data_IF_310145264542
#
_entry.id   IF_310145264542
#
_cell.length_a   1.000
_cell.length_b   1.000
_cell.length_c   1.000
_cell.angle_alpha   90.00
_cell.angle_beta   90.00
_cell.angle_gamma   90.00
#
_symmetry.space_group_name_H-M   'P 1'
#
loop_
_entity.id
_entity.type
_entity.pdbx_description
1 polymer ?
#
# COMPACT_ATOMS: atom_id res chain seq x y z
N UNK A 1 0.61 -13.66 -0.68
CA UNK A 1 0.84 -12.66 -2.05
C UNK A 1 -0.89 -12.70 -2.96
N UNK A 2 -0.49 -13.78 -3.26
CA UNK A 2 -1.64 -14.07 -4.51
C UNK A 2 -3.13 -13.81 -3.87
N UNK A 3 -3.51 -14.06 -3.46
CA UNK A 3 -5.10 -13.94 -2.57
C UNK A 3 -5.50 -12.26 -2.65
N UNK A 4 -4.52 -11.82 -2.13
CA UNK A 4 -3.99 -10.34 -1.97
C UNK A 4 -4.49 -9.63 -3.23
N UNK A 5 -3.70 -10.16 -4.30
CA UNK A 5 -3.52 -9.85 -5.26
C UNK A 5 -4.43 -10.03 -6.43
N UNK A 6 -5.17 -11.10 -5.61
CA UNK A 6 -6.62 -11.39 -6.42
C UNK A 6 -7.54 -10.60 -6.00
N UNK A 7 -7.86 -10.18 -4.72
CA UNK A 7 -9.06 -9.50 -4.17
C UNK A 7 -8.79 -8.03 -4.79
N UNK A 8 -7.46 -7.36 -4.45
CA UNK A 8 -7.27 -5.69 -5.34
C UNK A 8 -7.90 -5.70 -6.67
N UNK A 9 -7.22 -6.81 -7.23
CA UNK A 9 -8.04 -6.68 -8.74
C UNK A 9 -9.21 -6.96 -9.23
N UNK A 10 -10.21 -7.53 -8.14
CA UNK A 10 -11.80 -7.73 -7.90
C UNK A 10 -12.23 -6.55 -7.32
N UNK A 11 -11.92 -6.13 -6.29
CA UNK A 11 -11.83 -4.91 -5.75
C UNK A 11 -12.14 -3.51 -7.52
N UNK A 12 -11.40 -3.55 -7.93
CA UNK A 12 -10.76 -2.42 -8.98
C UNK A 12 -11.77 -2.90 -10.33
N UNK A 13 -12.40 -3.74 -10.58
CA UNK A 13 -12.97 -4.63 -11.22
C UNK A 13 -14.53 -3.73 -10.66
N UNK A 14 -15.00 -4.02 -9.71
CA UNK A 14 -16.23 -4.21 -9.20
C UNK A 14 -16.53 -2.33 -8.98
N UNK A 15 -15.36 -1.48 -8.80
CA UNK A 15 -15.27 -0.50 -9.30
C UNK A 15 -15.25 0.56 -10.42
N UNK A 16 -15.42 -0.46 -11.63
CA UNK A 16 -15.06 -0.07 -12.52
C UNK A 16 -14.05 0.85 -13.10
N UNK A 17 -12.85 0.41 -12.47
CA UNK A 17 -11.55 0.63 -12.39
C UNK A 17 -11.39 2.32 -12.23
N UNK A 18 -12.27 2.93 -11.28
CA UNK A 18 -12.75 4.24 -10.95
C UNK A 18 -11.32 4.56 -10.02
N UNK A 19 -10.55 6.09 -10.19
CA UNK A 19 -9.48 6.42 -9.90
C UNK A 19 -10.00 7.82 -8.56
N UNK A 20 -11.13 7.71 -8.57
CA UNK A 20 -11.58 8.66 -7.29
C UNK A 20 -12.04 7.64 -5.88
N UNK A 21 -11.58 6.61 -5.99
CA UNK A 21 -11.81 5.46 -5.15
C UNK A 21 -10.68 4.99 -4.74
N UNK A 22 -10.38 4.94 -3.56
CA UNK A 22 -9.09 4.25 -2.81
C UNK A 22 -9.57 2.94 -2.39
N UNK A 23 -8.39 1.94 -2.22
CA UNK A 23 -8.48 1.34 -1.21
C UNK A 23 -7.01 1.09 -0.58
N UNK A 24 -7.13 0.40 0.54
CA UNK A 24 -5.60 0.21 1.25
C UNK A 24 -5.52 -1.44 1.64
N UNK A 25 -4.64 -2.20 0.75
CA UNK A 25 -4.80 -3.37 0.45
C UNK A 25 -3.29 -3.38 1.63
N UNK A 26 -3.26 -3.51 3.32
CA UNK A 26 -2.56 -3.35 3.30
C UNK A 26 -2.21 -4.95 4.25
N UNK A 27 -1.31 -5.42 4.13
CA UNK A 27 -1.46 -7.31 4.03
C UNK A 27 -2.00 -7.35 6.20
N UNK A 28 -1.91 -6.53 7.05
CA UNK A 28 -2.20 -6.45 8.17
C UNK A 28 -4.03 -6.62 8.85
N UNK A 29 -4.26 -6.26 7.16
CA UNK A 29 -6.08 -5.73 7.59
C UNK A 29 -6.59 -7.51 6.52
N UNK A 30 -5.54 -8.34 6.36
CA UNK A 30 -6.14 -9.17 5.80
C UNK A 30 -5.71 -10.63 7.10
N UNK A 31 -6.57 -11.71 6.70
CA UNK A 31 -6.04 -12.93 7.38
C UNK A 31 -6.49 -14.21 6.74
N UNK A 32 -5.98 -15.12 7.10
CA UNK A 32 -6.58 -16.54 5.92
C UNK A 32 -6.99 -17.64 6.87
N UNK A 33 -8.08 -18.29 6.90
CA UNK A 33 -8.69 -19.14 7.60
C UNK A 33 -9.21 -20.05 6.80
N UNK A 34 -9.40 -21.25 6.97
CA UNK A 34 -9.42 -22.43 6.18
C UNK A 34 -9.59 -22.18 4.58
N UNK A 35 -8.34 -21.12 4.25
CA UNK A 35 -8.10 -21.36 3.04
C UNK A 35 -8.65 -20.30 2.54
N UNK A 36 -9.48 -19.63 3.14
CA UNK A 36 -10.46 -18.33 2.65
C UNK A 36 -9.27 -16.66 3.00
N UNK A 37 -9.32 -15.69 2.06
CA UNK A 37 -8.88 -14.21 2.35
C UNK A 37 -9.91 -13.87 3.32
N UNK A 38 -9.27 -13.30 4.50
CA UNK A 38 -10.69 -11.99 5.60
C UNK A 38 -9.89 -10.87 5.47
N UNK A 39 -10.81 -10.34 4.70
CA UNK A 39 -10.56 -8.15 4.68
C UNK A 39 -10.94 -7.99 6.16
N UNK A 40 -10.38 -7.14 6.78
CA UNK A 40 -10.63 -6.65 8.48
C UNK A 40 -10.77 -4.89 8.56
N UNK A 41 -10.30 -4.43 6.78
CA UNK A 41 -10.24 -2.95 6.89
C UNK A 41 -11.51 -2.34 7.33
N UNK A 42 -11.82 -1.76 8.43
CA UNK A 42 -13.03 -0.78 8.44
C UNK A 42 -13.19 0.57 8.28
N UNK A 43 -12.41 1.10 7.76
CA UNK A 43 -11.81 2.50 7.26
C UNK A 43 -12.93 2.42 6.26
N UNK A 44 -13.75 4.06 6.07
CA UNK A 44 -14.55 4.20 5.39
C UNK A 44 -14.17 4.45 4.40
N UNK A 45 -15.05 4.10 3.08
CA UNK A 45 -14.81 3.84 1.48
C UNK A 45 -13.36 5.26 1.01
N UNK A 46 -12.86 5.28 1.09
CA UNK A 46 -11.55 6.14 0.78
C UNK A 46 -12.29 7.30 -0.61
N UNK A 47 -13.07 7.97 -0.67
CA UNK A 47 -13.48 8.76 -1.92
C UNK A 47 -12.35 10.27 -2.26
N UNK A 48 -11.75 10.04 -2.96
CA UNK A 48 -10.87 11.28 -3.30
C UNK A 48 -11.62 12.20 -3.47
N UNK A 49 -12.62 13.21 -3.91
CA UNK A 49 -13.93 14.20 -3.30
C UNK A 49 -13.64 14.54 -2.24
N UNK A 50 -14.21 13.44 -1.34
CA UNK A 50 -13.97 14.17 -0.13
C UNK A 50 -12.79 14.43 0.71
N UNK A 51 -11.99 14.54 0.27
CA UNK A 51 -11.08 15.15 0.28
C UNK A 51 -10.15 15.14 1.69
N UNK A 52 -10.73 15.20 2.57
CA UNK A 52 -11.01 15.28 4.09
C UNK A 52 -9.60 13.70 4.68
N UNK A 53 -9.16 13.30 3.97
CA UNK A 53 -8.70 12.24 4.19
C UNK A 53 -7.22 12.67 4.57
N UNK A 54 -6.72 13.63 3.90
CA UNK A 54 -5.64 14.70 4.01
C UNK A 54 -5.68 14.66 6.10
N UNK A 55 -7.09 15.51 6.29
CA UNK A 55 -7.58 15.83 7.22
C UNK A 55 -7.64 14.77 8.26
N UNK A 56 -8.54 13.46 7.91
CA UNK A 56 -8.50 12.20 8.65
C UNK A 56 -7.25 12.13 9.45
N UNK A 57 -6.24 11.77 8.08
CA UNK A 57 -4.69 11.25 8.63
C UNK A 57 -4.10 12.08 9.47
N UNK A 58 -4.59 13.31 9.46
CA UNK A 58 -3.58 14.30 10.46
C UNK A 58 -4.40 14.80 11.88
N UNK A 59 -5.45 14.22 11.81
CA UNK A 59 -6.49 14.10 12.39
C UNK A 59 -6.45 13.21 13.80
N UNK A 60 -6.08 11.62 12.95
CA UNK A 60 -5.59 10.33 13.93
C UNK A 60 -4.21 10.25 14.33
N UNK A 61 -3.41 11.15 14.27
CA UNK A 61 -2.03 11.39 15.02
C UNK A 61 -2.28 12.36 16.15
N UNK A 62 -1.26 12.05 17.23
CA UNK A 62 -1.89 12.79 18.23
C UNK A 62 -0.93 13.81 18.29
N UNK A 63 0.17 14.53 17.02
CA UNK A 63 0.65 15.01 16.77
C UNK A 63 -0.02 16.01 15.55
N UNK A 64 -1.08 15.66 15.18
CA UNK A 64 -1.84 16.40 13.83
C UNK A 64 -1.33 17.90 13.51
N UNK A 65 -1.03 18.61 14.59
CA UNK A 65 -1.25 20.29 14.58
C UNK A 65 0.06 20.17 14.12
N UNK A 66 0.92 20.04 14.69
CA UNK A 66 2.17 19.97 14.34
C UNK A 66 2.91 19.11 12.93
N UNK A 67 2.54 18.10 12.52
CA UNK A 67 2.41 17.80 11.48
C UNK A 67 1.78 18.71 10.35
N UNK A 68 0.53 19.27 10.20
CA UNK A 68 0.22 20.12 9.36
C UNK A 68 0.88 21.13 9.03
N UNK A 69 1.67 21.52 9.99
CA UNK A 69 2.66 23.02 9.56
C UNK A 69 3.67 22.36 8.94
N UNK A 70 4.67 21.13 9.49
CA UNK A 70 5.45 20.70 8.72
C UNK A 70 5.46 20.49 7.47
N UNK A 71 4.65 18.92 7.27
CA UNK A 71 4.30 18.11 5.85
C UNK A 71 3.51 18.87 4.80
N UNK A 72 4.29 20.00 3.98
CA UNK A 72 2.82 20.35 2.84
C UNK A 72 2.11 19.17 2.56
N UNK A 73 0.63 19.91 1.86
CA UNK A 73 -0.56 19.38 1.35
C UNK A 73 0.34 17.90 0.32
N UNK A 74 0.56 18.50 -0.47
CA UNK A 74 1.20 18.12 -1.58
C UNK A 74 2.31 17.22 -1.41
N UNK A 75 2.95 16.42 -0.39
CA UNK A 75 3.71 15.10 0.01
C UNK A 75 2.33 14.56 0.33
N UNK A 76 1.43 15.00 1.72
CA UNK A 76 0.61 13.79 1.60
C UNK A 76 -0.24 13.47 0.73
N UNK A 77 -0.69 13.82 -0.10
CA UNK A 77 -1.57 13.60 -1.09
C UNK A 77 -0.56 12.67 -1.87
N UNK A 78 1.18 12.76 -2.42
CA UNK A 78 2.11 12.21 -2.76
C UNK A 78 1.78 10.33 -2.36
N UNK A 79 1.80 10.36 -0.58
CA UNK A 79 1.62 9.25 0.07
C UNK A 79 0.60 8.69 -0.11
N UNK A 80 -0.83 9.13 -0.50
CA UNK A 80 -1.95 8.99 -0.79
C UNK A 80 -2.51 8.24 -1.90
N UNK A 81 -1.65 9.03 -2.98
CA UNK A 81 -1.67 8.48 -3.89
C UNK A 81 -1.63 7.26 -4.24
N UNK A 82 -1.09 5.87 -3.21
CA UNK A 82 -1.09 4.59 -3.29
C UNK A 82 -2.41 3.84 -2.99
N UNK A 83 -3.21 4.34 -2.55
CA UNK A 83 -4.59 4.10 -2.56
C UNK A 83 -5.44 4.02 -3.42
N UNK A 84 -5.01 4.79 -4.53
CA UNK A 84 -6.05 5.27 -5.52
C UNK A 84 -5.21 4.34 -6.40
N UNK A 85 -4.08 4.11 -6.83
CA UNK A 85 -3.42 3.49 -8.44
C UNK A 85 -3.02 2.37 -7.83
N UNK A 86 -3.54 1.38 -8.73
CA UNK A 86 -3.47 0.07 -9.28
C UNK A 86 -1.59 -0.62 -8.84
N UNK A 87 -0.83 0.09 -10.00
CA UNK A 87 0.33 -0.18 -9.91
C UNK A 87 0.83 0.41 -8.07
N UNK A 88 0.45 1.51 -7.79
CA UNK A 88 0.95 1.43 -6.37
C UNK A 88 0.69 0.84 -4.90
N UNK A 89 -1.04 0.55 -4.88
CA UNK A 89 -1.35 -0.67 -4.41
C UNK A 89 -0.69 -2.07 -4.70
N UNK A 90 -0.08 -2.61 -5.75
CA UNK A 90 1.12 -3.77 -5.77
C UNK A 90 1.87 -3.18 -5.25
N UNK A 91 2.70 -2.61 -5.88
CA UNK A 91 4.20 -2.39 -5.22
C UNK A 91 3.83 -1.99 -3.60
N UNK A 92 2.99 -1.43 -3.31
CA UNK A 92 2.87 -1.60 -1.73
C UNK A 92 2.63 -3.10 -0.60
N UNK A 93 1.94 -4.07 -1.86
CA UNK A 93 1.39 -5.04 -1.05
C UNK A 93 3.00 -5.84 -1.33
N UNK A 94 3.46 -5.84 -2.53
CA UNK A 94 5.01 -6.76 -2.45
C UNK A 94 5.94 -5.87 -1.52
N UNK A 95 6.26 -4.69 -1.42
CA UNK A 95 6.95 -3.82 -0.74
C UNK A 95 6.95 -4.58 0.79
N UNK A 96 5.45 -4.87 1.22
CA UNK A 96 5.00 -5.20 2.80
C UNK A 96 5.64 -6.88 2.97
N UNK A 97 5.52 -7.84 1.59
CA UNK A 97 5.87 -8.85 1.85
C UNK A 97 7.61 -8.76 1.81
N UNK A 98 8.09 -8.45 0.73
CA UNK A 98 9.13 -8.55 0.93
C UNK A 98 10.12 -8.11 2.45
N UNK A 99 9.38 -7.10 3.31
CA UNK A 99 9.54 -6.20 4.77
C UNK A 99 9.28 -7.51 5.33
N UNK A 100 8.28 -8.33 5.37
CA UNK A 100 8.24 -9.43 6.21
C UNK A 100 8.75 -10.91 6.42
N UNK A 101 9.13 -11.12 5.05
CA UNK A 101 10.21 -12.24 4.71
C UNK A 101 11.52 -11.85 4.26
N UNK A 102 12.24 -11.14 4.28
CA UNK A 102 13.20 -10.51 3.52
C UNK A 102 14.62 -11.53 2.75
N UNK A 103 14.08 -12.92 3.68
CA UNK A 103 15.36 -13.81 2.59
C UNK A 103 14.19 -14.61 1.80
N UNK A 104 13.36 -14.47 1.58
CA UNK A 104 12.19 -14.77 0.07
C UNK A 104 12.12 -13.68 -0.65
N UNK A 105 12.68 -12.13 -0.53
CA UNK A 105 12.50 -11.31 -1.56
C UNK A 105 12.23 -11.61 -3.05
N UNK A 106 13.74 -11.93 -3.56
CA UNK A 106 13.96 -12.42 -4.44
C UNK A 106 12.81 -13.11 -5.13
N UNK A 107 11.84 -14.18 -4.52
CA UNK A 107 10.88 -15.33 -4.30
C UNK A 107 10.14 -14.44 -4.50
N UNK A 108 9.44 -13.37 -4.02
CA UNK A 108 8.33 -12.76 -3.60
C UNK A 108 8.43 -11.45 -5.00
N UNK A 109 9.31 -11.39 -5.32
CA UNK A 109 9.73 -10.39 -6.39
C UNK A 109 9.38 -11.28 -8.26
N UNK A 110 9.88 -12.19 -8.25
CA UNK A 110 9.95 -13.42 -9.10
C UNK A 110 8.32 -13.82 -9.49
N UNK A 111 7.48 -14.28 -8.21
CA UNK A 111 6.32 -14.24 -8.20
C UNK A 111 5.37 -13.50 -8.40
N UNK A 112 5.86 -12.34 -8.08
CA UNK A 112 4.94 -10.83 -8.57
C UNK A 112 5.06 -10.52 -9.87
N UNK A 113 5.99 -10.71 -10.83
CA UNK A 113 6.32 -10.53 -11.88
C UNK A 113 5.51 -11.24 -12.47
N UNK A 114 5.62 -12.42 -12.17
CA UNK A 114 4.82 -13.63 -13.05
C UNK A 114 3.58 -13.67 -13.04
N UNK A 115 2.85 -13.68 -11.76
CA UNK A 115 1.57 -13.15 -11.71
C UNK A 115 1.04 -11.53 -12.18
N UNK A 116 1.71 -10.53 -12.36
CA UNK A 116 1.72 -9.50 -13.38
C UNK A 116 1.38 -9.86 -14.89
N UNK A 117 2.29 -10.81 -14.99
CA UNK A 117 2.40 -10.45 -16.48
C UNK A 117 1.35 -11.69 -17.14
N UNK A 118 0.90 -13.22 -16.39
CA UNK A 118 -0.16 -13.80 -16.71
C UNK A 118 -1.71 -12.98 -16.59
N UNK A 119 -1.78 -12.12 -15.29
CA UNK A 119 -2.49 -11.49 -15.17
C UNK A 119 -3.94 -10.95 -16.55
N UNK A 120 -4.79 -11.04 -16.53
CA UNK A 120 -5.63 -10.67 -18.13
C UNK A 120 -6.47 -9.21 -17.40
N UNK A 121 -6.82 -9.06 -16.02
CA UNK A 121 -7.19 -7.83 -15.67
C UNK A 121 -5.96 -6.46 -15.32
N UNK A 122 -5.06 -6.59 -15.99
CA UNK A 122 -4.24 -5.58 -15.97
C UNK A 122 -4.06 -5.00 -17.15
N UNK A 123 -4.35 -3.60 -17.35
CA UNK A 123 -3.54 -3.12 -19.04
C UNK A 123 -2.43 -3.16 -19.25
N UNK A 124 -2.18 -3.61 -20.19
CA UNK A 124 -0.66 -3.15 -20.73
C UNK A 124 0.23 -2.24 -19.90
N UNK A 125 -0.23 -0.63 -19.79
CA UNK A 125 0.22 0.35 -19.25
C UNK A 125 0.28 0.19 -17.74
N UNK A 126 -0.47 -0.53 -16.63
CA UNK A 126 -0.54 -0.78 -15.35
C UNK A 126 0.87 -2.43 -15.49
N UNK A 127 0.47 -3.13 -16.63
CA UNK A 127 2.20 -4.23 -16.16
C UNK A 127 3.18 -3.35 -16.23
N UNK A 128 3.45 -2.17 -17.21
CA UNK A 128 4.88 -1.68 -17.58
C UNK A 128 4.90 -0.59 -16.29
N UNK A 129 4.10 0.18 -15.77
CA UNK A 129 4.36 0.55 -14.58
C UNK A 129 4.79 -0.16 -12.99
N UNK A 130 3.66 -1.18 -13.11
CA UNK A 130 4.44 -2.01 -12.09
C UNK A 130 5.47 -2.84 -12.24
N UNK A 131 6.17 -3.00 -13.28
CA UNK A 131 7.31 -4.01 -13.80
C UNK A 131 8.42 -2.86 -13.45
N UNK A 132 8.39 -1.33 -13.62
CA UNK A 132 9.05 -0.33 -13.39
C UNK A 132 9.49 -0.39 -11.75
N UNK A 133 8.08 -0.31 -10.84
CA UNK A 133 7.91 -0.43 -9.64
C UNK A 133 8.81 -1.67 -8.78
N UNK A 134 9.02 -2.97 -9.32
CA UNK A 134 9.22 -4.20 -9.02
C UNK A 134 10.72 -4.59 -9.77
N UNK A 135 11.94 -3.81 -10.04
CA UNK A 135 12.64 -3.47 -10.49
C UNK A 135 13.87 -4.42 -9.42
N UNK A 136 13.35 -3.68 -8.13
CA UNK A 136 13.74 -3.84 -6.84
C UNK A 136 12.88 -4.17 -5.90
N UNK A 137 13.37 -4.45 -4.62
CA UNK A 137 11.87 -4.54 -3.24
C UNK A 137 11.76 -3.14 -3.02
N UNK A 138 10.11 -3.51 -3.06
CA UNK A 138 9.80 -1.87 -2.54
C UNK A 138 9.97 -1.27 -1.34
N UNK A 139 10.71 -0.26 -1.13
CA UNK A 139 10.64 0.73 -0.03
C UNK A 139 9.70 1.41 0.15
N UNK A 140 9.59 1.80 1.76
CA UNK A 140 8.70 2.52 2.16
C UNK A 140 9.27 3.63 1.82
N UNK A 141 8.42 5.49 1.26
CA UNK A 141 9.41 6.51 1.42
C UNK A 141 9.91 6.97 2.74
N UNK A 142 10.50 7.82 2.29
CA UNK A 142 10.96 8.36 3.46
C UNK A 142 10.02 9.47 4.34
N UNK A 143 9.30 9.82 3.85
CA UNK A 143 8.53 10.91 4.19
C UNK A 143 7.32 10.04 5.19
N UNK A 144 7.12 8.88 4.50
CA UNK A 144 6.20 8.04 4.99
C UNK A 144 6.67 7.27 6.51
N UNK A 145 8.31 7.17 6.49
CA UNK A 145 8.66 6.56 7.39
C UNK A 145 8.98 7.95 8.66
N UNK A 146 9.51 9.10 8.27
CA UNK A 146 8.95 10.35 9.00
C UNK A 146 8.09 10.28 9.68
N UNK A 147 7.00 10.01 8.83
CA UNK A 147 5.75 10.30 9.38
C UNK A 147 5.22 9.62 10.25
N UNK A 148 5.61 8.10 10.35
CA UNK A 148 5.51 7.24 11.25
C UNK A 148 6.44 7.73 12.69
N UNK A 149 7.71 7.74 12.31
CA UNK A 149 8.26 8.42 13.41
C UNK A 149 7.47 9.41 14.28
N UNK A 150 7.71 10.45 13.48
CA UNK A 150 6.59 11.60 14.60
C UNK A 150 5.43 11.20 14.71
N UNK A 151 4.80 10.37 14.62
CA UNK A 151 3.46 9.78 15.21
C UNK A 151 3.70 8.72 16.30
N UNK A 152 4.69 8.39 16.55
CA UNK A 152 4.78 7.28 18.02
C UNK A 152 4.90 5.87 16.90
N UNK A 153 4.64 6.02 15.77
CA UNK A 153 4.28 4.21 15.11
C UNK A 153 5.36 3.55 14.56
N UNK A 154 6.20 3.80 15.59
CA UNK A 154 7.74 3.02 15.14
C UNK A 154 7.90 1.28 15.09
N UNK A 155 6.47 0.43 15.95
CA UNK A 155 6.73 -0.66 16.31
C UNK A 155 6.56 -1.76 15.07
N UNK A 156 6.89 -2.62 15.19
CA UNK A 156 7.11 -4.03 14.09
C UNK A 156 5.40 -4.38 14.03
N UNK A 157 4.89 -4.53 13.05
CA UNK A 157 5.38 -4.56 11.83
C UNK A 157 5.49 -3.38 10.29
N UNK A 158 5.03 -2.24 11.25
CA UNK A 158 4.80 -1.06 10.25
C UNK A 158 6.57 -0.21 10.05
N UNK A 159 7.50 -0.34 10.33
CA UNK A 159 8.77 -0.24 9.48
C UNK A 159 9.99 -1.36 10.02
N UNK A 160 9.83 -2.14 9.14
CA UNK A 160 11.22 -3.16 9.84
C UNK A 160 12.50 -2.36 8.90
N UNK A 161 12.96 -1.39 10.36
CA UNK A 161 14.45 -0.95 9.67
C UNK A 161 14.87 -2.76 10.08
N UNK A 162 15.70 -2.82 9.17
CA UNK A 162 16.99 -3.87 9.34
C UNK A 162 17.33 -3.96 10.59
N UNK A 163 16.89 -5.06 11.41
CA UNK A 163 17.54 -5.06 12.60
C UNK A 163 19.05 -5.08 11.89
N UNK A 164 19.80 -3.94 12.21
CA UNK A 164 21.43 -4.46 12.17
C UNK A 164 21.81 -5.10 13.27
N UNK A 165 22.54 -6.19 13.06
CA UNK A 165 23.11 -7.13 13.96
C UNK A 165 24.30 -6.84 14.28
#
# INVERSE_FOLDING_TARGET
>A
CKMVFDEMLQFRAKINSRTDIGFHPTLRNYSVHEGELWFFDTFPPMLMKQRDLNGLILKMSPYGGILKKIIPLMLINKVTDEYYRTDKMFSGIVGSCCRLRPDDADKILTFSREYVNQSVSLTGEDKKRIFRLLKKPPRLSKIWILIRKLSGNTGKPNINTPISA
#
